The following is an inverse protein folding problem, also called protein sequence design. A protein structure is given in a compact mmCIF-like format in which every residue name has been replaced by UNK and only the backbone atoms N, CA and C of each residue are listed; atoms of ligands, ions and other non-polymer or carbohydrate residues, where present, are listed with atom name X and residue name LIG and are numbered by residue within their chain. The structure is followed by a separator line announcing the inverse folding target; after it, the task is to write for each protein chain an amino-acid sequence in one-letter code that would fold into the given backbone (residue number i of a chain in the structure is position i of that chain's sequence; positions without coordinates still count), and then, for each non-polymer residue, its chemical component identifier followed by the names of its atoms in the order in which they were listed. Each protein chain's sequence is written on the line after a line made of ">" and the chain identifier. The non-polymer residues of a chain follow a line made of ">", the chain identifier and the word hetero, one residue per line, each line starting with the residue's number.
data_IF_846903958167
#
_entry.id   IF_846903958167
#
_cell.length_a   1.000
_cell.length_b   1.000
_cell.length_c   1.000
_cell.angle_alpha   90.00
_cell.angle_beta   90.00
_cell.angle_gamma   90.00
#
_symmetry.space_group_name_H-M   'P 1'
#
loop_
_entity.id
_entity.type
_entity.pdbx_description
1 polymer ?
#
# COMPACT_ATOMS: atom_id res chain seq x y z
N UNK A 1 -52.73 48.04 20.18
CA UNK A 1 -53.02 47.35 19.04
C UNK A 1 -51.91 46.29 19.22
N UNK A 2 -51.88 44.97 19.77
CA UNK A 2 -50.25 44.31 19.92
C UNK A 2 -50.33 43.76 18.84
N UNK A 3 -49.23 43.87 18.50
CA UNK A 3 -48.51 42.56 17.38
C UNK A 3 -48.07 41.40 18.25
N UNK A 4 -48.53 40.36 17.95
CA UNK A 4 -48.04 38.75 18.37
C UNK A 4 -47.09 38.71 17.12
N UNK A 5 -45.59 38.42 17.94
CA UNK A 5 -44.41 38.39 17.23
C UNK A 5 -44.70 36.53 16.87
N UNK A 6 -44.68 36.26 15.78
CA UNK A 6 -44.72 34.63 15.15
C UNK A 6 -43.22 34.07 15.55
N UNK A 7 -42.93 33.38 16.03
CA UNK A 7 -41.48 32.43 16.09
C UNK A 7 -41.07 32.24 14.30
N UNK A 8 -39.48 32.35 14.33
CA UNK A 8 -38.70 31.90 13.23
C UNK A 8 -38.68 30.38 13.46
N UNK A 9 -38.95 29.97 11.93
CA UNK A 9 -38.62 28.18 12.03
C UNK A 9 -36.89 27.94 12.29
N UNK A 10 -36.65 27.06 13.19
CA UNK A 10 -35.80 26.78 13.52
C UNK A 10 -34.81 26.37 12.69
N UNK A 11 -33.31 26.96 12.32
CA UNK A 11 -32.39 26.64 11.11
C UNK A 11 -31.79 25.68 11.28
N UNK A 12 -32.47 24.67 11.23
CA UNK A 12 -32.47 23.23 10.84
C UNK A 12 -30.97 23.08 9.39
N UNK A 13 -30.18 23.83 9.88
CA UNK A 13 -28.69 23.40 9.15
C UNK A 13 -27.68 22.20 10.01
N UNK A 14 -28.81 21.28 10.26
CA UNK A 14 -27.72 20.00 10.54
C UNK A 14 -26.59 20.24 9.33
N UNK A 15 -25.53 20.84 9.18
CA UNK A 15 -24.33 20.45 8.45
C UNK A 15 -24.11 18.84 9.70
N UNK A 16 -23.99 18.08 8.99
CA UNK A 16 -23.47 17.26 8.96
C UNK A 16 -22.38 17.09 8.26
N UNK A 17 -21.17 18.09 9.06
CA UNK A 17 -19.69 17.59 8.74
C UNK A 17 -19.32 17.19 10.19
N UNK A 18 -19.64 15.73 9.97
CA UNK A 18 -18.77 14.78 11.09
C UNK A 18 -17.23 15.10 10.43
N UNK A 19 -17.06 16.02 11.32
CA UNK A 19 -15.32 16.31 11.73
C UNK A 19 -14.68 15.42 12.07
N UNK A 20 -14.61 14.16 11.07
CA UNK A 20 -13.44 12.92 11.52
C UNK A 20 -12.12 13.57 11.75
N UNK A 21 -11.61 14.08 12.47
CA UNK A 21 -10.11 13.99 12.50
C UNK A 21 -10.17 12.89 12.17
N UNK A 22 -9.06 12.79 10.98
CA UNK A 22 -8.51 11.65 10.62
C UNK A 22 -7.32 11.57 11.54
N UNK A 23 -7.44 10.34 12.56
CA UNK A 23 -6.03 9.94 12.58
C UNK A 23 -5.01 10.31 12.03
N UNK A 24 -3.49 10.10 12.90
CA UNK A 24 -2.27 10.82 12.05
C UNK A 24 -2.28 9.40 11.12
N UNK A 25 -1.97 8.43 11.76
CA UNK A 25 -1.82 6.97 10.64
C UNK A 25 -2.90 7.32 9.36
N UNK A 26 -4.48 7.39 9.51
CA UNK A 26 -5.45 7.22 8.48
C UNK A 26 -4.72 8.35 7.92
N UNK A 27 -4.67 9.37 8.11
CA UNK A 27 -4.00 10.47 6.98
C UNK A 27 -2.63 10.26 6.15
N UNK A 28 -1.68 9.63 7.16
CA UNK A 28 -0.65 8.96 6.65
C UNK A 28 -0.80 7.69 5.64
N UNK A 29 -1.80 6.89 5.74
CA UNK A 29 -2.00 5.96 4.76
C UNK A 29 -2.62 6.50 3.37
N UNK A 30 -3.72 7.58 3.78
CA UNK A 30 -4.29 8.32 2.29
C UNK A 30 -3.23 8.37 1.47
N UNK A 31 -2.00 9.37 2.29
CA UNK A 31 -0.64 9.78 1.65
C UNK A 31 0.22 9.03 0.76
N UNK A 32 0.08 7.46 1.74
CA UNK A 32 1.02 6.26 0.80
C UNK A 32 0.35 6.07 -0.17
N UNK A 33 -0.66 5.58 -0.13
CA UNK A 33 -1.98 5.06 -0.82
C UNK A 33 -1.51 5.63 -2.22
N UNK A 34 -1.87 6.86 -2.40
CA UNK A 34 -1.73 7.81 -3.67
C UNK A 34 -0.33 7.72 -4.06
N UNK A 35 -0.13 8.06 -3.48
CA UNK A 35 1.96 7.99 -4.03
C UNK A 35 2.17 6.83 -4.49
N UNK A 36 1.86 5.26 -3.71
CA UNK A 36 1.75 4.36 -4.72
C UNK A 36 1.25 3.71 -6.00
N UNK A 37 -0.35 4.47 -5.41
CA UNK A 37 -0.88 4.57 -7.31
C UNK A 37 -0.29 5.14 -8.17
N UNK A 38 -0.03 6.23 -7.47
CA UNK A 38 0.58 7.31 -8.80
C UNK A 38 2.17 6.56 -8.91
N UNK A 39 2.81 6.32 -8.08
CA UNK A 39 4.45 5.58 -8.45
C UNK A 39 4.26 4.05 -9.45
N UNK A 40 3.30 3.48 -9.46
CA UNK A 40 3.87 2.02 -9.59
C UNK A 40 2.52 2.08 -10.67
N UNK A 41 1.99 2.95 -11.01
CA UNK A 41 0.84 2.79 -12.46
C UNK A 41 2.01 3.12 -13.53
N UNK A 42 3.29 3.82 -13.45
CA UNK A 42 4.15 3.93 -14.25
C UNK A 42 4.83 3.09 -14.82
N UNK A 43 4.73 1.42 -13.94
CA UNK A 43 5.18 0.80 -14.21
C UNK A 43 3.99 -0.68 -14.72
N UNK A 44 2.94 -0.27 -14.20
CA UNK A 44 2.30 -1.46 -14.74
C UNK A 44 0.70 -0.55 -14.58
N UNK A 45 -0.48 -1.68 -14.42
CA UNK A 45 -2.23 -1.80 -14.38
C UNK A 45 -2.55 -2.76 -12.90
N UNK A 46 -3.54 -1.51 -12.36
CA UNK A 46 -3.67 -1.67 -10.75
C UNK A 46 -5.53 -2.13 -11.78
N UNK A 47 -5.54 -3.65 -10.69
CA UNK A 47 -6.99 -4.19 -10.85
C UNK A 47 -7.07 -4.98 -9.20
N UNK A 48 -8.00 -4.64 -8.78
CA UNK A 48 -8.61 -5.43 -7.70
C UNK A 48 -9.01 -6.90 -8.36
N UNK A 49 -9.05 -7.07 -9.41
CA UNK A 49 -10.21 -8.44 -9.64
C UNK A 49 -8.74 -9.29 -10.30
N UNK A 50 -7.77 -9.00 -9.76
CA UNK A 50 -6.60 -9.83 -10.03
C UNK A 50 -6.00 -10.13 -11.45
N UNK A 51 -6.22 -9.29 -12.41
CA UNK A 51 -5.60 -9.08 -13.81
C UNK A 51 -5.29 -8.53 -14.41
N UNK A 52 -4.77 -7.38 -13.63
CA UNK A 52 -3.48 -6.42 -13.66
C UNK A 52 -2.28 -7.21 -13.30
N UNK A 53 -1.74 -6.13 -12.95
CA UNK A 53 0.44 -6.17 -12.79
C UNK A 53 0.22 -6.36 -11.06
N UNK A 54 -0.42 -5.21 -10.56
CA UNK A 54 -0.38 -5.05 -8.67
C UNK A 54 -2.26 -4.54 -8.56
N UNK A 55 -2.30 -5.45 -6.99
CA UNK A 55 -3.48 -4.33 -6.62
C UNK A 55 -2.95 -4.46 -5.06
N UNK A 56 -2.90 -2.45 -4.92
CA UNK A 56 -3.23 -1.70 -3.48
C UNK A 56 -4.07 -1.76 -2.55
N UNK A 57 -4.05 -2.69 -1.73
CA UNK A 57 -4.65 -2.68 -0.49
C UNK A 57 -5.46 -1.72 0.06
N UNK A 58 -6.88 -1.76 0.12
CA UNK A 58 -7.47 -0.23 0.17
C UNK A 58 -7.95 -0.24 1.37
N UNK A 59 -8.22 -1.45 2.12
CA UNK A 59 -8.09 -1.21 3.59
C UNK A 59 -7.19 -1.18 4.91
N UNK A 60 -7.51 0.01 5.36
CA UNK A 60 -6.84 0.66 5.76
C UNK A 60 -7.15 -0.50 7.40
N UNK A 61 -6.23 -1.27 7.78
CA UNK A 61 -6.30 -2.06 9.07
C UNK A 61 -5.92 -1.14 10.44
N UNK A 62 -5.64 0.09 10.38
CA UNK A 62 -4.49 0.86 11.29
C UNK A 62 -3.42 0.49 12.16
N UNK A 63 -2.44 -0.34 10.60
CA UNK A 63 -0.77 -0.66 11.41
C UNK A 63 -0.20 0.77 10.17
N UNK A 64 0.87 1.12 10.77
CA UNK A 64 1.88 1.91 10.13
C UNK A 64 2.31 1.32 8.62
N UNK A 65 1.49 0.56 7.96
CA UNK A 65 1.96 -0.33 6.92
C UNK A 65 1.06 0.26 5.25
N UNK A 66 1.85 0.29 4.13
CA UNK A 66 0.62 -0.33 3.29
C UNK A 66 1.35 -1.60 2.72
N UNK A 67 0.01 -2.35 1.90
CA UNK A 67 0.11 -3.53 1.40
C UNK A 67 -0.31 -3.02 -0.12
N UNK A 68 0.87 -4.47 -1.08
CA UNK A 68 0.52 -4.45 -2.25
C UNK A 68 0.81 -5.93 -3.14
N UNK A 69 -0.15 -6.48 -3.48
CA UNK A 69 -0.46 -7.55 -4.50
C UNK A 69 0.40 -7.63 -5.41
N UNK A 70 1.08 -8.21 -5.85
CA UNK A 70 1.94 -8.25 -6.84
C UNK A 70 1.46 -9.71 -7.47
N UNK A 71 1.24 -9.14 -8.55
CA UNK A 71 0.53 -10.34 -9.91
C UNK A 71 1.22 -10.81 -10.73
N UNK A 72 2.11 -9.69 -11.27
CA UNK A 72 3.17 -9.83 -12.17
C UNK A 72 4.43 -9.29 -12.04
N UNK A 73 5.50 -10.60 -11.86
CA UNK A 73 6.76 -10.19 -11.84
C UNK A 73 7.42 -9.45 -11.82
N UNK A 74 7.52 -9.21 -12.93
CA UNK A 74 7.91 -7.65 -13.10
C UNK A 74 7.67 -6.40 -12.12
N UNK A 75 7.02 -6.19 -11.45
CA UNK A 75 6.69 -5.31 -10.39
C UNK A 75 7.74 -5.26 -9.78
N UNK A 76 8.85 -6.63 -9.48
CA UNK A 76 9.57 -6.68 -8.27
C UNK A 76 10.93 -6.37 -8.78
N UNK A 77 10.94 -5.83 -9.96
CA UNK A 77 12.39 -5.42 -10.63
C UNK A 77 12.73 -4.38 -9.95
N UNK A 78 14.39 -4.46 -9.42
CA UNK A 78 15.06 -3.44 -8.72
C UNK A 78 15.19 -2.24 -8.54
N UNK A 79 14.91 -1.53 -9.72
CA UNK A 79 14.46 0.02 -9.97
C UNK A 79 13.08 0.64 -9.58
N UNK A 80 12.30 -0.83 -9.71
CA UNK A 80 10.96 -0.20 -9.31
C UNK A 80 10.87 -0.29 -7.51
N UNK A 81 11.58 -1.03 -6.79
CA UNK A 81 11.85 -1.34 -5.36
C UNK A 81 12.56 -0.49 -5.49
N UNK A 82 13.12 0.50 -6.22
CA UNK A 82 14.38 1.28 -5.50
C UNK A 82 13.56 2.53 -5.08
N UNK A 83 12.60 2.85 -5.90
CA UNK A 83 11.28 4.00 -6.24
C UNK A 83 10.70 3.54 -5.52
N UNK A 84 10.25 2.54 -5.23
CA UNK A 84 9.14 2.37 -3.58
C UNK A 84 10.06 2.72 -2.07
N UNK A 85 10.51 2.87 -2.52
CA UNK A 85 11.84 2.81 -0.86
C UNK A 85 11.89 4.16 -0.50
N UNK A 86 11.97 5.08 -2.09
CA UNK A 86 12.40 6.46 -1.68
C UNK A 86 10.94 6.82 -0.96
N UNK A 87 9.79 6.45 -1.10
CA UNK A 87 8.85 7.01 -0.44
C UNK A 87 8.50 7.02 0.85
N UNK A 88 9.41 5.78 1.73
CA UNK A 88 9.21 5.78 2.74
C UNK A 88 10.45 6.39 3.40
N UNK A 89 11.72 6.81 2.75
CA UNK A 89 12.90 7.19 3.51
C UNK A 89 12.61 8.41 4.19
N UNK A 90 11.92 9.11 4.36
CA UNK A 90 11.05 10.27 4.89
C UNK A 90 9.99 9.72 6.29
N UNK A 91 9.42 8.44 6.35
CA UNK A 91 9.13 8.10 7.12
C UNK A 91 9.29 6.82 7.54
N UNK A 92 10.06 6.77 8.99
CA UNK A 92 10.80 5.55 9.06
C UNK A 92 10.01 4.62 10.02
N UNK A 93 8.46 5.31 10.41
CA UNK A 93 7.44 4.46 10.95
C UNK A 93 7.08 3.46 9.87
N UNK A 94 7.00 3.75 9.06
CA UNK A 94 5.99 3.37 7.55
C UNK A 94 6.72 2.01 6.66
N UNK A 95 5.79 1.42 6.50
CA UNK A 95 6.43 0.06 6.03
C UNK A 95 5.58 -0.41 4.84
N UNK A 96 6.23 -0.27 3.41
CA UNK A 96 5.17 -1.10 2.41
C UNK A 96 5.84 -2.73 2.66
N UNK A 97 4.62 -3.55 1.96
CA UNK A 97 4.85 -5.09 1.70
C UNK A 97 4.42 -4.92 0.48
N UNK A 98 5.31 -5.83 -0.35
CA UNK A 98 4.94 -6.21 -1.75
C UNK A 98 5.24 -7.39 -1.80
N UNK A 99 3.20 -8.10 -1.32
CA UNK A 99 3.71 -9.67 -1.93
C UNK A 99 4.02 -10.23 -2.85
N UNK A 100 4.04 -11.83 -2.89
CA UNK A 100 4.09 -12.08 -4.36
C UNK A 100 2.18 -12.88 -4.18
N UNK A 101 1.85 -12.75 -5.35
CA UNK A 101 0.35 -13.02 -5.86
C UNK A 101 -0.02 -13.60 -7.28
N UNK A 102 1.15 -14.14 -7.73
CA UNK A 102 0.93 -14.55 -8.91
C UNK A 102 -0.59 -15.11 -9.25
N UNK A 103 -1.35 -15.33 -10.64
CA UNK A 103 -2.49 -15.72 -10.66
C UNK A 103 -2.28 -17.47 -11.25
N UNK A 104 -3.17 -18.01 -10.53
CA UNK A 104 -2.42 -19.83 -10.80
C UNK A 104 -1.19 -20.14 -10.06
N UNK A 105 -0.84 -19.52 -8.86
CA UNK A 105 -0.08 -20.03 -8.28
C UNK A 105 -0.73 -20.16 -6.92
N UNK A 106 -2.03 -20.33 -6.61
CA UNK A 106 -2.31 -20.23 -5.30
C UNK A 106 -2.11 -21.59 -5.09
N UNK A 107 -2.21 -21.73 -3.64
CA UNK A 107 -1.18 -23.08 -2.91
C UNK A 107 -0.81 -23.75 -3.43
N UNK A 108 0.32 -23.30 -4.61
CA UNK A 108 1.75 -24.05 -5.06
C UNK A 108 2.54 -23.08 -4.42
N UNK A 109 2.82 -22.19 -4.63
CA UNK A 109 3.54 -21.22 -3.84
C UNK A 109 3.71 -20.55 -2.66
N UNK A 110 5.01 -20.74 -1.84
CA UNK A 110 4.72 -20.37 0.13
C UNK A 110 4.49 -18.63 0.12
N UNK A 111 3.76 -18.08 0.85
CA UNK A 111 3.89 -16.88 1.13
C UNK A 111 5.39 -15.62 1.11
N UNK A 112 5.39 -15.60 -0.04
CA UNK A 112 6.73 -15.04 -0.06
C UNK A 112 6.30 -13.16 -0.41
N UNK A 113 7.62 -12.15 -0.08
CA UNK A 113 7.63 -11.05 -0.93
C UNK A 113 8.70 -10.25 -0.60
N UNK A 114 8.53 -8.69 -0.56
CA UNK A 114 9.79 -7.99 -0.10
C UNK A 114 8.82 -7.11 1.02
N UNK A 115 9.74 -6.82 2.17
CA UNK A 115 9.29 -5.68 3.04
C UNK A 115 10.05 -4.31 2.85
N UNK A 116 9.64 -3.52 2.96
CA UNK A 116 10.27 -2.14 2.41
C UNK A 116 10.57 -0.96 3.32
N UNK A 117 11.62 -0.64 3.72
CA UNK A 117 11.65 0.10 5.18
C UNK A 117 12.86 1.45 4.52
N UNK A 118 12.33 1.91 5.59
CA UNK A 118 13.15 3.30 5.13
C UNK A 118 14.97 3.26 4.80
N UNK A 119 14.78 2.43 5.55
CA UNK A 119 16.80 2.00 5.89
C UNK A 119 17.25 0.60 5.04
N UNK A 120 16.30 -0.21 4.84
CA UNK A 120 16.54 -1.50 4.33
C UNK A 120 15.44 -2.46 3.45
N UNK A 121 15.89 -3.11 2.89
CA UNK A 121 14.70 -3.82 1.94
C UNK A 121 14.89 -5.80 2.39
N UNK A 122 13.93 -6.16 2.69
CA UNK A 122 13.94 -7.62 3.64
C UNK A 122 13.29 -8.24 2.70
N UNK A 123 14.34 -9.26 2.33
CA UNK A 123 14.04 -10.24 1.12
C UNK A 123 13.66 -11.30 1.34
N UNK A 124 12.05 -11.35 1.56
CA UNK A 124 11.93 -12.14 1.76
C UNK A 124 10.93 -13.52 0.64
N UNK A 125 11.63 -13.32 -0.75
CA UNK A 125 11.57 -14.46 -2.13
C UNK A 125 12.30 -15.63 -1.51
N UNK A 126 11.49 -16.21 -1.86
CA UNK A 126 11.54 -17.82 -1.87
C UNK A 126 12.38 -18.41 -3.22
N UNK A 127 13.82 -18.07 -3.83
CA UNK A 127 14.46 -18.16 -5.15
C UNK A 127 13.74 -19.53 -6.12
N UNK A 128 13.70 -20.41 -5.48
CA UNK A 128 13.49 -21.54 -6.29
C UNK A 128 12.26 -21.85 -6.81
N UNK A 129 11.37 -20.59 -5.89
CA UNK A 129 10.20 -20.81 -7.04
C UNK A 129 9.73 -19.79 -7.87
N UNK A 130 10.71 -18.76 -8.07
CA UNK A 130 10.93 -17.94 -8.87
C UNK A 130 11.71 -18.20 -10.33
N UNK A 131 11.11 -18.02 -11.82
CA UNK A 131 11.51 -18.44 -12.71
C UNK A 131 12.53 -17.37 -12.87
N UNK A 132 13.46 -17.60 -14.13
CA UNK A 132 14.62 -16.25 -14.63
C UNK A 132 13.36 -15.48 -15.40
N UNK A 133 14.14 -14.06 -15.15
CA UNK A 133 15.43 -13.40 -14.60
C UNK A 133 14.63 -13.31 -13.09
N UNK A 134 13.85 -13.35 -12.65
CA UNK A 134 13.33 -12.89 -11.46
C UNK A 134 13.98 -13.66 -9.79
N UNK A 135 14.52 -15.16 -10.03
CA UNK A 135 15.18 -15.34 -9.26
C UNK A 135 16.99 -14.81 -9.00
N UNK A 136 17.07 -14.27 -9.53
CA UNK A 136 18.64 -13.40 -9.85
C UNK A 136 18.98 -12.13 -9.33
N UNK A 137 17.35 -11.78 -9.24
CA UNK A 137 17.61 -9.67 -8.51
C UNK A 137 17.70 -10.00 -6.99
N UNK A 138 18.61 -8.54 -7.21
CA UNK A 138 19.54 -8.43 -5.77
C UNK A 138 18.64 -6.67 -5.78
N UNK A 139 18.06 -6.87 -4.37
CA UNK A 139 17.93 -5.37 -4.08
C UNK A 139 18.77 -4.15 -3.33
N UNK A 140 19.38 -3.50 -3.70
CA UNK A 140 20.13 -2.39 -2.81
C UNK A 140 19.77 -2.27 -1.16
N UNK A 141 20.77 -2.58 -0.45
CA UNK A 141 20.90 -2.24 1.17
C UNK A 141 19.57 -3.33 1.34
N UNK A 142 19.74 -4.61 0.68
CA UNK A 142 19.04 -6.04 1.46
C UNK A 142 19.51 -6.90 1.99
N UNK A 143 19.01 -7.68 3.48
CA UNK A 143 18.70 -8.56 3.74
C UNK A 143 17.90 -9.93 3.64
N UNK A 144 18.08 -10.61 3.87
CA UNK A 144 17.32 -11.60 3.52
C UNK A 144 16.07 -11.72 5.01
N UNK A 145 14.71 -12.06 4.57
CA UNK A 145 13.92 -12.38 5.49
C UNK A 145 13.66 -13.84 6.29
N UNK A 146 13.56 -13.27 7.97
CA UNK A 146 14.06 -14.56 8.52
C UNK A 146 12.23 -15.60 8.84
N UNK A 147 11.47 -15.14 8.33
CA UNK A 147 9.89 -15.16 7.98
C UNK A 147 9.32 -14.67 9.55
N UNK A 148 9.83 -14.19 10.29
CA UNK A 148 9.40 -13.01 11.27
C UNK A 148 9.07 -11.74 11.05
N UNK A 149 9.62 -11.26 9.80
CA UNK A 149 9.84 -10.11 9.69
C UNK A 149 8.26 -8.63 9.19
#
# INVERSE_FOLDING_TARGET
>A
MNRKSIPAPANDNEDDDDGYVLDEQEATWGVFFRKLHELLGQFGTHDWRGRADFLIVDDNYGYWRSHVEVHQLRMLQPHIVAEVQKLVVGHPEWTIVMAVSVPGTEGRWPPMGLTIRAHETIDGLKRDYLPEPYRSYRYENSRPGTGYD
#
